data_IF_987372432172
#
_entry.id   IF_987372432172
#
_cell.length_a   1.000
_cell.length_b   1.000
_cell.length_c   1.000
_cell.angle_alpha   90.00
_cell.angle_beta   90.00
_cell.angle_gamma   90.00
#
_symmetry.space_group_name_H-M   'P 1'
#
loop_
_entity.id
_entity.type
_entity.pdbx_description
1 polymer ?
#
# COMPACT_ATOMS: atom_id res chain seq x y z
N UNK A 1 48.94 63.61 6.76
CA UNK A 1 49.34 62.90 5.43
C UNK A 1 51.21 64.01 4.90
N UNK A 2 52.41 62.86 5.22
CA UNK A 2 53.21 63.78 5.23
C UNK A 2 53.57 64.26 3.86
N UNK A 3 54.38 65.33 3.57
CA UNK A 3 55.04 65.86 2.36
C UNK A 3 55.79 64.73 1.22
N UNK A 4 56.28 64.30 2.09
CA UNK A 4 56.73 62.65 1.03
C UNK A 4 55.62 62.28 0.92
N UNK A 5 54.87 61.35 1.33
CA UNK A 5 53.77 60.90 1.10
C UNK A 5 52.94 61.79 -0.43
N UNK A 6 52.60 62.95 -0.43
CA UNK A 6 52.05 63.78 -1.37
C UNK A 6 53.05 63.53 -2.80
N UNK A 7 54.81 64.10 -2.61
CA UNK A 7 55.31 63.96 -3.75
C UNK A 7 55.39 62.78 -4.31
N UNK A 8 55.23 61.60 -3.35
CA UNK A 8 55.23 59.88 -3.85
C UNK A 8 54.52 59.53 -4.91
N UNK A 9 53.07 59.88 -4.37
CA UNK A 9 51.71 59.60 -4.45
C UNK A 9 51.15 60.26 -5.83
N UNK A 10 51.60 61.48 -6.29
CA UNK A 10 51.49 62.38 -7.50
C UNK A 10 52.58 62.16 -8.33
N UNK A 11 53.49 61.46 -8.06
CA UNK A 11 54.51 61.26 -9.41
C UNK A 11 54.34 60.18 -9.63
N UNK A 12 53.55 59.24 -8.87
CA UNK A 12 52.73 57.69 -9.62
C UNK A 12 51.69 58.12 -10.42
N UNK A 13 51.24 59.25 -10.02
CA UNK A 13 49.80 59.50 -10.87
C UNK A 13 49.59 59.95 -11.75
N UNK A 14 51.33 60.72 -12.23
CA UNK A 14 51.66 61.60 -13.36
C UNK A 14 52.66 60.95 -13.98
N UNK A 15 52.22 61.13 -15.51
CA UNK A 15 53.36 60.72 -16.90
C UNK A 15 54.63 62.03 -16.79
N UNK A 16 55.20 61.46 -15.71
CA UNK A 16 56.91 62.62 -15.60
C UNK A 16 57.43 62.93 -16.86
N UNK A 17 58.01 63.76 -16.83
CA UNK A 17 59.34 63.73 -17.59
C UNK A 17 60.65 63.47 -17.70
N UNK A 18 61.21 63.02 -18.16
CA UNK A 18 63.12 62.57 -17.82
C UNK A 18 63.44 62.96 -16.30
N UNK A 19 63.54 64.63 -16.92
CA UNK A 19 64.28 64.86 -15.86
C UNK A 19 63.56 65.36 -14.54
N UNK A 20 61.98 65.18 -14.41
CA UNK A 20 61.61 65.48 -13.60
C UNK A 20 61.79 64.19 -12.77
N UNK A 21 61.86 62.99 -13.56
CA UNK A 21 62.30 61.63 -13.10
C UNK A 21 63.29 61.25 -12.21
N UNK A 22 64.29 61.59 -13.10
CA UNK A 22 65.76 61.83 -12.39
C UNK A 22 65.68 62.54 -11.11
N UNK A 23 65.51 63.65 -10.37
CA UNK A 23 65.28 64.39 -9.36
C UNK A 23 64.56 63.73 -8.55
N UNK A 24 63.09 63.03 -8.73
CA UNK A 24 62.23 62.26 -7.94
C UNK A 24 63.15 61.23 -7.42
N UNK A 25 63.56 60.64 -8.48
CA UNK A 25 64.75 59.08 -7.49
C UNK A 25 65.84 59.77 -7.10
N UNK A 26 66.82 60.58 -7.31
CA UNK A 26 68.04 61.77 -6.38
C UNK A 26 67.43 61.64 -4.96
N UNK A 27 65.99 62.30 -5.00
CA UNK A 27 65.53 62.66 -3.98
C UNK A 27 65.29 61.35 -2.67
N UNK A 28 64.36 60.75 -3.29
CA UNK A 28 64.00 59.25 -2.81
C UNK A 28 65.27 58.44 -2.57
N UNK A 29 66.87 58.36 -2.92
CA UNK A 29 67.76 58.11 -2.78
C UNK A 29 68.72 58.60 -1.86
N UNK A 30 68.03 59.84 -1.37
CA UNK A 30 69.08 60.75 -0.74
C UNK A 30 68.75 60.14 0.58
N UNK A 31 69.79 60.10 1.72
CA UNK A 31 69.75 59.68 3.19
C UNK A 31 69.24 60.30 4.32
N UNK A 32 68.86 61.59 3.69
CA UNK A 32 67.98 62.74 4.07
C UNK A 32 66.55 62.25 4.41
N UNK A 33 65.96 62.19 5.74
CA UNK A 33 64.76 61.68 5.83
C UNK A 33 63.95 60.43 5.51
N UNK A 34 64.65 59.85 5.45
CA UNK A 34 65.03 57.59 5.09
C UNK A 34 63.69 57.80 5.69
N UNK A 35 63.02 57.62 6.80
CA UNK A 35 62.48 57.09 7.28
C UNK A 35 60.55 57.43 7.37
N UNK A 36 60.84 58.50 6.70
CA UNK A 36 59.42 59.37 6.26
C UNK A 36 58.97 58.91 4.96
N UNK A 37 60.30 58.79 3.98
CA UNK A 37 60.02 58.46 2.70
C UNK A 37 59.66 56.78 2.61
N UNK A 38 60.21 55.95 3.09
CA UNK A 38 59.88 54.35 3.73
C UNK A 38 58.10 54.35 4.28
N UNK A 39 57.95 55.37 5.35
CA UNK A 39 56.58 55.09 5.75
C UNK A 39 55.66 55.83 4.80
N UNK A 40 55.58 56.45 4.14
CA UNK A 40 55.24 57.01 2.31
C UNK A 40 55.25 56.28 1.62
N UNK A 41 56.37 54.98 1.26
CA UNK A 41 56.17 54.35 0.22
C UNK A 41 55.20 52.96 1.26
N UNK A 42 55.44 52.34 1.83
CA UNK A 42 55.00 51.37 2.37
C UNK A 42 52.83 51.78 2.58
N UNK A 43 52.92 53.19 3.05
CA UNK A 43 51.49 53.33 2.86
C UNK A 43 51.17 53.62 1.50
N UNK A 44 51.84 54.14 0.41
CA UNK A 44 50.91 54.22 -0.88
C UNK A 44 51.12 52.20 -1.65
N UNK A 45 52.15 51.43 -0.77
CA UNK A 45 51.83 50.20 -1.47
C UNK A 45 51.09 49.74 -0.25
N UNK A 46 50.12 49.67 0.61
CA UNK A 46 49.01 48.94 1.60
C UNK A 46 47.86 49.89 0.45
N UNK A 47 48.02 51.07 0.36
CA UNK A 47 46.79 52.09 -0.55
C UNK A 47 46.80 51.32 -1.95
N UNK A 48 47.48 51.14 -2.62
CA UNK A 48 47.74 50.30 -4.25
C UNK A 48 47.39 48.54 -4.13
N UNK A 49 46.23 48.37 -4.45
CA UNK A 49 45.68 47.10 -4.87
C UNK A 49 45.60 46.94 -6.24
N UNK A 50 46.61 47.02 -7.26
CA UNK A 50 46.32 46.87 -8.55
C UNK A 50 45.31 45.67 -8.75
N UNK A 51 44.02 45.42 -9.26
CA UNK A 51 43.60 44.34 -9.84
C UNK A 51 44.76 43.68 -11.04
N UNK A 52 45.22 42.74 -10.71
CA UNK A 52 45.87 41.51 -11.68
C UNK A 52 45.03 41.78 -13.13
N UNK A 53 45.82 42.25 -13.94
CA UNK A 53 44.98 41.87 -15.23
C UNK A 53 45.36 40.11 -15.54
N UNK A 54 45.13 40.33 -17.20
CA UNK A 54 45.51 39.21 -17.91
C UNK A 54 47.29 39.30 -18.46
N UNK A 55 47.72 40.53 -18.34
CA UNK A 55 49.43 40.17 -18.40
C UNK A 55 50.10 39.94 -17.20
N UNK A 56 49.38 40.45 -16.21
CA UNK A 56 50.15 39.80 -14.93
C UNK A 56 49.90 38.85 -14.03
N UNK A 57 49.14 38.03 -14.74
CA UNK A 57 48.71 36.45 -14.78
C UNK A 57 48.91 35.77 -15.40
N UNK A 58 49.73 35.96 -16.67
CA UNK A 58 50.38 35.06 -17.77
C UNK A 58 51.69 35.48 -16.90
N UNK A 59 52.42 36.47 -16.59
CA UNK A 59 53.99 37.17 -15.75
C UNK A 59 54.06 36.37 -14.41
N UNK A 60 52.96 36.13 -13.60
CA UNK A 60 52.52 35.13 -12.57
C UNK A 60 53.25 33.79 -13.11
N UNK A 61 52.47 33.11 -14.09
CA UNK A 61 52.51 32.07 -14.32
C UNK A 61 53.71 31.15 -14.94
N UNK A 62 54.45 32.45 -15.97
CA UNK A 62 55.99 32.30 -16.48
C UNK A 62 56.52 32.29 -15.16
N UNK A 63 56.95 33.23 -14.10
CA UNK A 63 57.61 33.29 -13.27
C UNK A 63 57.51 31.32 -12.12
N UNK A 64 56.42 31.27 -11.81
CA UNK A 64 56.05 30.18 -11.02
C UNK A 64 56.70 28.63 -11.76
N UNK A 65 56.52 28.77 -13.21
CA UNK A 65 57.01 27.75 -14.29
C UNK A 65 58.16 27.87 -14.52
N UNK A 66 59.51 28.84 -13.95
CA UNK A 66 60.27 28.77 -13.81
C UNK A 66 61.19 28.65 -12.45
N UNK A 67 60.28 28.98 -11.62
CA UNK A 67 60.89 28.76 -10.27
C UNK A 67 60.66 27.45 -9.26
N UNK A 68 60.06 26.62 -10.85
CA UNK A 68 59.86 25.36 -9.91
C UNK A 68 58.17 25.35 -9.09
N UNK A 69 57.64 26.11 -9.12
CA UNK A 69 56.67 26.36 -7.90
C UNK A 69 55.24 25.89 -8.20
N UNK A 70 55.35 25.79 -9.94
CA UNK A 70 54.16 24.97 -10.60
C UNK A 70 53.96 23.48 -9.53
N UNK A 71 52.59 23.32 -8.89
CA UNK A 71 52.04 22.29 -8.34
C UNK A 71 52.05 21.43 -9.91
N UNK A 72 52.89 20.48 -10.13
CA UNK A 72 52.44 19.61 -11.29
C UNK A 72 51.59 18.56 -10.48
N UNK A 73 50.33 18.40 -10.39
CA UNK A 73 49.46 17.35 -9.90
C UNK A 73 50.24 16.55 -10.60
N UNK A 74 50.72 15.41 -10.44
CA UNK A 74 51.38 14.35 -11.35
C UNK A 74 50.00 13.40 -12.15
N UNK A 75 50.50 13.79 -13.58
CA UNK A 75 49.50 13.43 -14.47
C UNK A 75 48.56 11.94 -14.50
N UNK A 76 49.72 11.03 -13.72
CA UNK A 76 48.99 10.02 -13.53
C UNK A 76 48.11 9.20 -12.26
N UNK A 77 47.84 10.77 -11.38
CA UNK A 77 46.49 10.63 -10.19
C UNK A 77 45.40 10.66 -10.92
N UNK A 78 45.29 11.56 -12.35
CA UNK A 78 44.37 11.66 -13.07
C UNK A 78 43.87 10.70 -14.12
N UNK A 79 44.49 9.95 -14.25
CA UNK A 79 44.19 8.82 -14.83
C UNK A 79 43.49 7.55 -13.90
N UNK A 80 44.13 7.27 -12.90
CA UNK A 80 43.78 6.48 -11.70
C UNK A 80 43.08 6.77 -11.10
N UNK A 81 42.75 8.42 -10.72
CA UNK A 81 40.80 8.34 -10.52
C UNK A 81 40.18 8.34 -11.47
N UNK A 82 40.02 8.61 -12.73
CA UNK A 82 39.35 7.89 -13.95
C UNK A 82 39.19 6.51 -13.92
N UNK A 83 39.75 5.52 -14.21
CA UNK A 83 39.77 3.99 -13.68
C UNK A 83 39.21 3.76 -12.69
N UNK A 84 39.32 4.18 -11.33
CA UNK A 84 38.65 4.25 -10.10
C UNK A 84 37.41 4.43 -10.52
N UNK A 85 36.83 5.76 -11.23
CA UNK A 85 35.84 6.60 -11.05
C UNK A 85 34.73 4.98 -12.21
N UNK A 86 35.51 4.68 -13.00
CA UNK A 86 34.52 3.81 -14.17
C UNK A 86 34.48 2.00 -13.50
N UNK A 87 35.02 2.00 -12.19
CA UNK A 87 34.93 0.72 -12.00
C UNK A 87 34.07 1.23 -10.67
N UNK A 88 34.21 2.05 -9.84
CA UNK A 88 33.27 2.32 -8.80
C UNK A 88 32.14 2.81 -8.68
N UNK A 89 31.69 3.56 -9.68
CA UNK A 89 30.13 4.18 -10.30
C UNK A 89 29.30 2.61 -10.91
N UNK A 90 29.42 1.60 -11.28
CA UNK A 90 29.22 0.38 -11.87
C UNK A 90 28.95 -0.31 -10.86
N UNK A 91 29.87 -0.18 -9.39
CA UNK A 91 29.44 -1.11 -8.59
C UNK A 91 28.84 -1.00 -7.46
N UNK A 92 28.81 0.77 -7.28
CA UNK A 92 28.01 1.55 -6.69
C UNK A 92 26.17 1.16 -6.72
N UNK A 93 26.22 1.78 -8.28
CA UNK A 93 25.07 1.15 -9.00
C UNK A 93 24.22 -0.39 -9.14
N UNK A 94 25.19 -1.03 -9.01
CA UNK A 94 25.30 -2.43 -8.25
C UNK A 94 24.28 -2.70 -7.24
N UNK A 95 25.50 -2.29 -5.97
CA UNK A 95 25.14 -2.46 -4.63
C UNK A 95 24.03 -1.47 -4.04
N UNK A 96 23.59 -0.94 -5.07
CA UNK A 96 22.44 0.60 -4.46
C UNK A 96 20.99 -0.05 -4.90
N UNK A 97 21.20 -0.82 -6.23
CA UNK A 97 20.42 -1.89 -7.14
C UNK A 97 19.56 -3.31 -6.25
N UNK A 98 21.53 -3.39 -6.10
CA UNK A 98 20.55 -4.89 -5.05
C UNK A 98 20.00 -4.59 -3.76
N UNK A 99 20.67 -3.68 -2.85
CA UNK A 99 19.68 -2.83 -1.58
C UNK A 99 18.30 -2.07 -1.97
N UNK A 100 18.34 -1.89 -3.47
CA UNK A 100 16.83 -1.46 -3.80
C UNK A 100 15.78 -2.79 -4.25
N UNK A 101 16.65 -3.67 -4.57
CA UNK A 101 15.46 -4.96 -4.56
C UNK A 101 15.11 -5.77 -3.52
N UNK A 102 16.55 -5.97 -3.05
CA UNK A 102 16.38 -6.54 -1.60
C UNK A 102 15.41 -5.97 -0.15
N UNK A 103 14.90 -4.40 -0.35
CA UNK A 103 14.31 -3.70 0.81
C UNK A 103 12.68 -3.72 -0.52
N UNK A 104 12.73 -4.13 -1.90
CA UNK A 104 11.14 -4.08 -2.48
C UNK A 104 10.64 -5.59 -2.55
N UNK A 105 11.89 -6.34 -2.72
CA UNK A 105 11.26 -7.65 -2.50
C UNK A 105 10.73 -7.88 -1.28
N UNK A 106 10.15 -7.69 -0.36
CA UNK A 106 9.81 -8.57 0.95
C UNK A 106 8.89 -9.68 0.07
N UNK A 107 9.23 -10.52 0.35
CA UNK A 107 8.05 -11.79 0.33
C UNK A 107 6.86 -11.69 0.93
N UNK A 108 6.01 -11.47 0.25
CA UNK A 108 4.28 -11.53 0.86
C UNK A 108 4.20 -12.38 0.90
N UNK A 109 4.44 -13.17 2.07
CA UNK A 109 3.70 -14.39 2.38
C UNK A 109 1.72 -14.45 2.88
N UNK A 110 2.01 -15.48 2.27
CA UNK A 110 0.28 -15.53 2.67
C UNK A 110 -0.24 -16.48 3.43
N UNK A 111 -0.90 -15.82 4.71
CA UNK A 111 -1.53 -16.77 5.47
C UNK A 111 -3.10 -17.50 5.08
N UNK A 112 -3.33 -18.35 5.48
CA UNK A 112 -4.49 -19.22 5.04
C UNK A 112 -5.24 -19.07 6.51
N UNK A 113 -6.49 -19.06 6.66
CA UNK A 113 -7.13 -19.29 7.51
C UNK A 113 -8.60 -20.28 7.22
N UNK A 114 -8.31 -21.55 7.92
CA UNK A 114 -9.36 -22.38 7.48
C UNK A 114 -10.64 -22.58 9.01
N UNK A 115 -11.46 -22.01 8.73
CA UNK A 115 -12.90 -22.33 9.89
C UNK A 115 -13.45 -23.13 9.76
N UNK A 116 -13.24 -24.59 10.48
CA UNK A 116 -13.78 -25.85 10.66
C UNK A 116 -15.31 -25.64 10.62
N UNK A 117 -16.00 -26.78 10.13
CA UNK A 117 -17.72 -26.28 10.09
C UNK A 117 -18.04 -26.43 11.79
N UNK A 118 -19.28 -25.53 12.16
CA UNK A 118 -19.22 -25.58 14.01
C UNK A 118 -18.48 -24.55 14.39
N UNK A 119 -17.62 -23.73 13.50
CA UNK A 119 -16.85 -22.71 14.45
C UNK A 119 -16.88 -21.61 13.73
N UNK A 120 -16.70 -20.94 14.34
CA UNK A 120 -16.51 -19.01 13.85
C UNK A 120 -15.11 -18.60 14.19
N UNK A 121 -14.15 -17.98 13.53
CA UNK A 121 -12.63 -16.80 14.12
C UNK A 121 -12.86 -15.68 13.56
N UNK A 122 -12.18 -15.03 14.21
CA UNK A 122 -12.21 -13.23 13.91
C UNK A 122 -10.59 -13.78 14.26
N UNK A 123 -10.59 -12.37 12.83
CA UNK A 123 -8.94 -12.17 12.61
C UNK A 123 -8.52 -10.61 12.54
N UNK A 124 -7.71 -10.25 13.02
CA UNK A 124 -7.38 -8.90 12.79
C UNK A 124 -6.36 -8.48 11.94
N UNK A 125 -6.61 -7.94 10.37
CA UNK A 125 -5.67 -7.76 9.63
C UNK A 125 -4.00 -7.18 9.84
N UNK A 126 -2.92 -6.87 9.06
CA UNK A 126 -2.10 -5.81 8.89
C UNK A 126 -2.55 -4.58 9.07
N UNK A 127 -3.64 -4.31 8.31
CA UNK A 127 -4.11 -2.89 8.24
C UNK A 127 -5.27 -2.20 9.50
N UNK A 128 -5.83 -3.33 10.32
CA UNK A 128 -6.43 -3.20 11.45
C UNK A 128 -7.66 -3.52 11.09
N UNK A 129 -8.12 -3.82 9.85
CA UNK A 129 -9.33 -4.71 9.46
C UNK A 129 -9.61 -5.99 10.40
N UNK A 130 -10.92 -5.76 10.85
CA UNK A 130 -11.07 -6.85 11.44
C UNK A 130 -12.78 -7.52 11.01
N UNK A 131 -12.29 -9.09 10.69
CA UNK A 131 -13.16 -10.13 9.75
C UNK A 131 -13.27 -11.16 10.84
N UNK A 132 -14.51 -11.31 11.00
CA UNK A 132 -15.42 -12.23 11.55
C UNK A 132 -15.85 -13.19 10.48
N UNK A 133 -15.12 -15.16 10.68
CA UNK A 133 -15.14 -15.77 9.48
C UNK A 133 -16.09 -16.92 9.95
N UNK A 134 -17.11 -17.27 9.57
CA UNK A 134 -18.36 -18.35 8.96
C UNK A 134 -18.12 -19.64 9.21
N UNK A 135 -18.73 -20.66 9.69
CA UNK A 135 -18.12 -22.40 9.65
C UNK A 135 -18.17 -22.50 8.01
N UNK A 136 -17.21 -23.39 7.98
CA UNK A 136 -16.71 -24.21 6.41
C UNK A 136 -16.03 -23.00 5.83
N UNK A 137 -15.70 -22.05 5.95
CA UNK A 137 -14.51 -20.84 5.36
C UNK A 137 -13.54 -20.91 5.63
N UNK A 138 -12.61 -20.35 4.28
CA UNK A 138 -11.10 -20.54 3.86
C UNK A 138 -11.01 -19.00 3.67
N UNK A 139 -10.11 -18.29 4.45
CA UNK A 139 -9.91 -16.99 4.29
C UNK A 139 -7.90 -16.77 3.55
N UNK A 140 -8.00 -16.21 2.87
CA UNK A 140 -6.34 -16.00 2.36
C UNK A 140 -6.26 -14.39 2.22
N UNK A 141 -4.92 -13.81 2.97
CA UNK A 141 -4.45 -12.98 3.16
C UNK A 141 -2.88 -12.66 3.40
N UNK A 142 -2.38 -11.44 3.14
CA UNK A 142 -1.15 -11.82 3.15
C UNK A 142 -0.41 -11.15 4.50
N UNK A 143 0.55 -11.36 4.62
CA UNK A 143 1.16 -10.84 6.46
C UNK A 143 1.47 -9.29 6.02
N UNK A 144 1.48 -8.89 4.99
CA UNK A 144 1.43 -7.44 4.24
C UNK A 144 0.95 -6.80 2.96
N UNK A 145 0.32 -5.55 3.12
CA UNK A 145 -0.21 -5.46 1.79
C UNK A 145 0.43 -4.75 1.11
N UNK A 146 1.07 -4.81 -0.09
CA UNK A 146 1.88 -4.48 -0.83
C UNK A 146 1.23 -3.91 -2.08
N UNK A 147 1.57 -3.26 -3.10
CA UNK A 147 0.93 -2.34 -3.93
C UNK A 147 0.03 -1.70 -3.64
N UNK A 148 -0.96 -1.85 -4.62
CA UNK A 148 -1.95 -0.19 -4.72
C UNK A 148 -3.26 -0.74 -4.18
N UNK A 149 -3.35 -2.07 -3.97
CA UNK A 149 -5.02 -2.38 -3.00
C UNK A 149 -4.10 -3.45 -1.74
N UNK A 150 -5.29 -3.84 -1.02
CA UNK A 150 -5.30 -4.46 0.25
C UNK A 150 -6.50 -5.78 -0.69
N UNK A 151 -5.30 -7.16 -0.74
CA UNK A 151 -6.32 -7.55 -1.75
C UNK A 151 -5.97 -8.89 -0.43
N UNK A 152 -7.47 -9.65 -0.59
CA UNK A 152 -7.84 -10.97 0.52
C UNK A 152 -8.65 -12.05 -0.64
N UNK A 153 -8.57 -12.80 -0.31
CA UNK A 153 -9.57 -14.04 -0.39
C UNK A 153 -10.37 -15.07 0.28
N UNK A 154 -11.82 -14.76 -0.27
CA UNK A 154 -12.97 -15.70 0.54
C UNK A 154 -13.61 -16.21 -0.30
N UNK A 155 -13.19 -18.01 -0.13
CA UNK A 155 -14.11 -19.12 0.17
C UNK A 155 -15.44 -19.43 1.24
N UNK A 156 -16.22 -18.68 1.47
CA UNK A 156 -17.24 -19.06 2.91
C UNK A 156 -18.01 -17.89 2.75
N UNK A 157 -18.11 -17.56 4.10
CA UNK A 157 -19.14 -16.18 4.22
C UNK A 157 -18.17 -15.70 5.75
N UNK A 158 -18.27 -14.24 5.54
CA UNK A 158 -17.52 -13.30 6.56
C UNK A 158 -18.18 -11.57 6.75
N UNK A 159 -17.80 -11.78 7.74
CA UNK A 159 -18.39 -9.83 8.36
C UNK A 159 -17.16 -9.39 8.44
N UNK A 160 -17.15 -8.16 7.50
CA UNK A 160 -15.91 -6.94 7.20
C UNK A 160 -15.95 -6.24 8.28
N UNK A 161 -15.33 -5.92 9.02
CA UNK A 161 -15.09 -4.51 9.39
C UNK A 161 -14.15 -3.64 9.23
N UNK A 162 -13.89 -3.00 7.66
CA UNK A 162 -12.62 -2.77 7.15
C UNK A 162 -11.98 -2.02 7.45
N UNK A 163 -10.52 -1.69 7.84
CA UNK A 163 -10.19 0.02 8.27
C UNK A 163 -10.16 0.87 7.11
N UNK A 164 -10.77 2.34 7.41
CA UNK A 164 -10.94 3.26 6.01
C UNK A 164 -9.60 3.55 5.64
N UNK A 165 -9.16 3.69 4.22
CA UNK A 165 -8.12 4.02 3.70
C UNK A 165 -8.50 4.30 2.28
N UNK A 166 -8.65 5.59 1.81
CA UNK A 166 -9.03 6.12 0.20
C UNK A 166 -7.95 5.78 -0.48
N UNK A 167 -6.76 6.01 -0.05
CA UNK A 167 -5.49 5.93 -1.32
C UNK A 167 -5.40 4.70 -1.19
N UNK A 168 -5.89 3.43 -0.37
CA UNK A 168 -5.10 1.97 -0.88
C UNK A 168 -6.60 1.16 -0.59
N UNK A 169 -7.41 0.50 -1.67
CA UNK A 169 -8.86 0.21 -1.65
C UNK A 169 -8.62 -1.29 -1.19
N UNK A 170 -9.39 -1.82 -0.21
CA UNK A 170 -9.60 -2.93 0.25
C UNK A 170 -10.46 -3.91 -1.04
N UNK A 171 -10.10 -5.04 -1.41
CA UNK A 171 -10.23 -6.03 -2.47
C UNK A 171 -10.71 -7.50 -1.91
N UNK A 172 -11.63 -7.81 -1.58
CA UNK A 172 -12.31 -9.08 -1.85
C UNK A 172 -12.39 -10.40 -2.30
N UNK A 173 -11.57 -11.14 -3.27
CA UNK A 173 -11.81 -11.17 -4.61
C UNK A 173 -12.67 -12.85 -3.88
N UNK A 174 -13.46 -13.34 -4.87
CA UNK A 174 -14.31 -14.61 -4.40
C UNK A 174 -14.13 -15.82 -6.03
N UNK A 175 -14.72 -16.97 -6.30
CA UNK A 175 -14.91 -17.35 -7.25
C UNK A 175 -15.31 -16.65 -8.42
N UNK A 176 -16.45 -15.41 -8.16
CA UNK A 176 -17.28 -15.28 -8.85
C UNK A 176 -16.99 -13.33 -8.89
N UNK A 177 -16.55 -13.03 -8.19
CA UNK A 177 -16.40 -11.68 -7.71
C UNK A 177 -15.74 -11.09 -7.45
N UNK A 178 -15.51 -9.75 -7.55
CA UNK A 178 -14.34 -8.95 -6.65
C UNK A 178 -14.99 -7.69 -5.96
N UNK A 179 -14.82 -7.68 -4.63
CA UNK A 179 -15.55 -6.67 -3.51
C UNK A 179 -14.59 -5.48 -3.27
N UNK A 180 -14.77 -4.75 -4.09
CA UNK A 180 -13.64 -3.01 -3.39
C UNK A 180 -14.65 -2.37 -2.98
N UNK A 181 -13.99 -2.17 -1.99
CA UNK A 181 -14.35 -0.98 -0.49
C UNK A 181 -13.33 0.12 0.19
N UNK A 182 -13.39 0.90 0.59
CA UNK A 182 -12.65 2.20 1.48
C UNK A 182 -12.25 2.32 2.63
N UNK A 183 -13.42 1.47 3.33
CA UNK A 183 -13.56 1.76 4.80
C UNK A 183 -14.92 0.93 4.62
N UNK A 184 -15.31 0.63 5.29
CA UNK A 184 -16.71 -0.27 5.47
C UNK A 184 -16.94 -1.38 5.74
N UNK A 185 -18.55 -1.45 6.59
CA UNK A 185 -19.02 -2.50 7.41
C UNK A 185 -19.50 -3.22 6.52
N UNK A 186 -19.57 -4.49 5.86
CA UNK A 186 -20.50 -5.49 5.00
C UNK A 186 -20.47 -6.79 5.54
N UNK A 187 -21.31 -7.52 4.85
CA UNK A 187 -21.61 -9.30 5.25
C UNK A 187 -21.07 -9.74 3.59
N UNK A 188 -20.55 -11.04 3.28
CA UNK A 188 -19.79 -11.71 2.15
C UNK A 188 -20.06 -12.88 2.09
N UNK A 189 -21.22 -13.51 1.68
CA UNK A 189 -21.25 -14.77 1.45
C UNK A 189 -21.41 -15.30 0.08
N UNK A 190 -20.13 -16.30 0.05
CA UNK A 190 -19.35 -16.74 -1.19
C UNK A 190 -19.14 -17.94 -1.50
N UNK A 191 -19.98 -19.24 -0.73
CA UNK A 191 -19.24 -20.75 -0.97
C UNK A 191 -20.02 -21.08 -1.90
N UNK A 192 -18.13 -22.25 -2.26
CA UNK A 192 -18.49 -22.17 -3.86
C UNK A 192 -19.54 -23.39 -4.26
N UNK A 193 -20.20 -24.04 -3.43
CA UNK A 193 -21.33 -24.69 -3.74
C UNK A 193 -22.34 -24.35 -3.46
N UNK A 194 -22.59 -23.16 -3.17
CA UNK A 194 -23.63 -22.21 -3.06
C UNK A 194 -24.36 -21.36 -4.16
N UNK A 195 -25.41 -21.78 -4.30
CA UNK A 195 -26.42 -21.29 -6.15
C UNK A 195 -26.01 -19.55 -5.84
N UNK A 196 -25.92 -18.90 -4.88
CA UNK A 196 -25.23 -17.41 -4.90
C UNK A 196 -24.55 -17.00 -4.06
N UNK A 197 -23.73 -15.69 -4.56
CA UNK A 197 -22.73 -14.91 -3.61
C UNK A 197 -23.62 -13.70 -3.58
N UNK A 198 -23.55 -13.72 -1.70
CA UNK A 198 -24.23 -12.53 -1.40
C UNK A 198 -23.63 -11.37 -0.74
N UNK A 199 -23.70 -10.34 -1.13
CA UNK A 199 -22.73 -9.25 -0.74
C UNK A 199 -24.12 -7.90 0.07
N UNK A 200 -24.18 -7.88 1.53
CA UNK A 200 -24.81 -6.96 1.94
C UNK A 200 -24.11 -5.76 3.21
N UNK A 201 -24.63 -4.80 2.47
CA UNK A 201 -24.23 -3.54 2.68
C UNK A 201 -24.56 -3.17 4.09
N UNK A 202 -23.53 -2.73 5.67
CA UNK A 202 -24.18 -2.09 7.01
C UNK A 202 -23.78 -1.04 6.87
N UNK A 203 -22.74 -0.56 6.40
CA UNK A 203 -22.26 0.88 6.13
C UNK A 203 -21.08 1.24 5.64
N UNK A 204 -21.07 2.57 4.66
CA UNK A 204 -20.11 2.96 4.22
C UNK A 204 -20.32 2.78 2.58
N UNK A 205 -19.55 1.73 1.46
CA UNK A 205 -19.50 2.12 0.20
C UNK A 205 -19.21 0.77 -0.46
N UNK A 206 -20.25 -0.38 -0.80
CA UNK A 206 -19.24 -1.38 -1.43
C UNK A 206 -19.48 -1.17 -3.16
N UNK A 207 -18.48 -1.54 -3.85
CA UNK A 207 -18.65 -1.70 -5.52
C UNK A 207 -18.15 -3.24 -6.11
N UNK A 208 -19.34 -4.04 -6.61
CA UNK A 208 -19.27 -4.96 -6.36
C UNK A 208 -18.75 -5.08 -7.97
N UNK A 209 -17.95 -6.15 -8.45
CA UNK A 209 -17.21 -6.16 -10.06
C UNK A 209 -17.51 -7.76 -10.51
N UNK A 210 -17.81 -8.06 -11.48
CA UNK A 210 -17.68 -9.58 -12.03
C UNK A 210 -16.37 -10.02 -12.71
N UNK A 211 -15.99 -11.19 -12.30
CA UNK A 211 -14.41 -11.33 -12.58
C UNK A 211 -14.29 -11.23 -14.25
N UNK A 212 -15.06 -11.25 -14.85
CA UNK A 212 -15.21 -11.44 -16.23
C UNK A 212 -15.29 -10.30 -17.20
N UNK A 213 -15.84 -8.99 -16.00
CA UNK A 213 -16.16 -7.73 -16.43
C UNK A 213 -15.30 -6.52 -15.99
N UNK A 214 -14.14 -6.21 -15.91
CA UNK A 214 -12.95 -5.26 -14.86
C UNK A 214 -13.64 -3.99 -15.05
N UNK A 215 -14.86 -3.58 -15.70
CA UNK A 215 -15.19 -2.38 -16.46
C UNK A 215 -16.63 -1.86 -15.74
N UNK A 216 -17.35 -2.86 -15.11
CA UNK A 216 -18.88 -3.02 -14.55
C UNK A 216 -19.00 -3.18 -13.40
N UNK A 217 -19.22 -2.27 -12.67
CA UNK A 217 -19.36 -1.47 -11.17
C UNK A 217 -20.88 -1.61 -10.95
N UNK A 218 -21.50 -2.59 -9.49
CA UNK A 218 -22.24 -2.73 -9.23
C UNK A 218 -22.74 -1.63 -7.26
N UNK A 219 -22.72 -0.70 -7.21
CA UNK A 219 -22.63 0.21 -6.52
C UNK A 219 -23.86 -0.05 -5.02
N UNK A 220 -23.11 -0.45 -3.75
CA UNK A 220 -24.44 -0.57 -2.85
C UNK A 220 -23.99 0.62 -1.97
N UNK A 221 -25.30 1.19 -1.45
CA UNK A 221 -25.63 2.01 -0.41
C UNK A 221 -25.67 1.41 0.93
N UNK A 222 -25.82 1.87 2.46
CA UNK A 222 -26.10 0.96 3.35
C UNK A 222 -27.85 0.71 3.64
N UNK A 223 -27.68 -0.82 3.94
CA UNK A 223 -29.02 -1.43 4.20
C UNK A 223 -29.26 -1.96 2.05
N UNK A 224 -28.25 -2.04 1.23
CA UNK A 224 -28.58 -2.60 0.05
C UNK A 224 -28.17 -4.06 0.09
N UNK A 225 -28.78 -4.84 -0.51
CA UNK A 225 -27.87 -6.40 -0.70
C UNK A 225 -28.13 -6.65 -2.37
N UNK A 226 -26.97 -7.15 -2.47
CA UNK A 226 -26.48 -7.76 -4.12
C UNK A 226 -26.57 -9.16 -3.87
N UNK A 227 -27.66 -9.86 -4.36
CA UNK A 227 -27.79 -11.02 -4.63
C UNK A 227 -27.09 -11.48 -6.32
N UNK A 228 -26.26 -12.13 -6.42
CA UNK A 228 -25.47 -12.51 -7.71
C UNK A 228 -25.83 -14.23 -7.82
N UNK A 229 -26.79 -14.87 -8.83
CA UNK A 229 -26.77 -16.02 -9.52
C UNK A 229 -25.30 -16.61 -10.34
N UNK A 230 -24.62 -17.81 -9.12
CA UNK A 230 -23.64 -17.94 -9.96
C UNK A 230 -23.64 -18.77 -11.08
N UNK A 231 -24.34 -19.09 -11.22
CA UNK A 231 -24.73 -19.95 -12.67
C UNK A 231 -25.10 -19.22 -14.15
N UNK A 232 -26.05 -18.61 -13.73
CA UNK A 232 -26.79 -17.31 -14.37
C UNK A 232 -26.10 -15.85 -15.00
N UNK A 233 -25.38 -15.87 -13.69
CA UNK A 233 -24.52 -14.56 -13.69
C UNK A 233 -25.36 -13.18 -13.69
N UNK A 234 -27.11 -13.29 -13.25
CA UNK A 234 -27.67 -11.93 -13.02
C UNK A 234 -27.45 -12.01 -11.61
N UNK A 235 -27.57 -10.30 -11.50
CA UNK A 235 -27.41 -9.21 -10.45
C UNK A 235 -29.20 -9.13 -9.78
N UNK A 236 -29.13 -9.19 -8.62
CA UNK A 236 -30.35 -9.22 -8.17
C UNK A 236 -30.43 -7.87 -6.93
N UNK A 237 -30.74 -6.72 -6.81
CA UNK A 237 -30.43 -5.84 -5.47
C UNK A 237 -31.42 -4.94 -5.36
N UNK A 238 -31.04 -5.70 -3.83
CA UNK A 238 -32.69 -4.82 -3.05
C UNK A 238 -32.25 -4.27 -2.15
N UNK A 239 -33.08 -3.46 -1.67
CA UNK A 239 -33.33 -2.70 -0.33
C UNK A 239 -33.75 -3.48 0.93
N UNK A 240 -32.95 -3.83 2.10
CA UNK A 240 -33.33 -4.85 3.59
C UNK A 240 -32.77 -4.18 4.68
N UNK A 241 -33.07 -4.81 5.67
CA UNK A 241 -32.46 -4.51 7.23
C UNK A 241 -31.16 -5.26 7.21
N UNK A 242 -29.77 -4.35 6.79
CA UNK A 242 -28.65 -4.93 6.73
C UNK A 242 -28.21 -5.99 7.89
N UNK A 243 -28.79 -5.77 9.28
CA UNK A 243 -28.58 -5.99 11.01
C UNK A 243 -28.67 -7.63 10.88
N UNK A 244 -30.06 -7.70 10.21
CA UNK A 244 -30.58 -9.31 10.22
C UNK A 244 -29.77 -9.75 9.72
N UNK A 245 -28.84 -9.72 8.67
CA UNK A 245 -28.30 -10.48 7.66
C UNK A 245 -26.71 -10.70 8.21
N UNK A 246 -25.96 -9.93 9.59
CA UNK A 246 -25.03 -10.61 10.23
C UNK A 246 -25.51 -10.78 11.54
N UNK A 247 -26.53 -11.14 11.92
CA UNK A 247 -27.07 -11.40 13.25
C UNK A 247 -26.49 -12.60 13.41
N UNK A 248 -25.27 -13.47 12.62
CA UNK A 248 -24.89 -14.57 12.80
C UNK A 248 -23.63 -14.21 13.77
N UNK A 249 -22.96 -13.20 13.43
CA UNK A 249 -21.72 -12.79 14.66
C UNK A 249 -21.77 -12.62 15.86
N UNK A 250 -23.54 -12.54 16.10
CA UNK A 250 -24.18 -12.40 17.31
C UNK A 250 -24.96 -13.84 17.64
N UNK A 251 -24.50 -14.98 16.99
CA UNK A 251 -25.48 -15.93 17.36
C UNK A 251 -26.61 -16.15 16.90
N UNK A 252 -27.34 -15.26 16.09
CA UNK A 252 -28.41 -15.37 15.58
C UNK A 252 -28.53 -16.28 14.10
N UNK A 253 -29.19 -17.32 14.02
CA UNK A 253 -29.47 -17.71 12.49
C UNK A 253 -30.51 -17.35 11.83
N UNK A 254 -30.86 -16.43 10.69
CA UNK A 254 -31.74 -15.76 10.26
C UNK A 254 -31.65 -16.19 8.98
N UNK A 255 -32.95 -16.98 8.53
CA UNK A 255 -33.10 -17.90 7.30
C UNK A 255 -34.37 -16.90 6.74
N UNK A 256 -34.05 -15.92 6.20
CA UNK A 256 -34.94 -14.77 5.16
C UNK A 256 -35.39 -15.33 3.48
N UNK A 257 -36.35 -16.27 3.51
CA UNK A 257 -36.93 -16.02 2.03
C UNK A 257 -35.56 -17.16 1.25
N UNK A 258 -35.50 -18.69 1.91
CA UNK A 258 -34.60 -19.03 1.32
C UNK A 258 -35.19 -20.38 1.26
N UNK A 259 -34.45 -21.18 0.23
CA UNK A 259 -34.93 -22.47 0.21
C UNK A 259 -34.67 -23.47 1.16
N UNK A 260 -35.09 -24.51 1.25
CA UNK A 260 -35.16 -25.84 2.38
C UNK A 260 -33.65 -26.03 2.10
N UNK A 261 -33.38 -26.15 0.50
CA UNK A 261 -31.68 -26.71 0.45
C UNK A 261 -30.88 -25.95 1.21
N UNK A 262 -30.90 -24.50 0.67
CA UNK A 262 -29.81 -23.25 1.16
C UNK A 262 -29.99 -23.55 2.79
N UNK A 263 -30.98 -24.18 3.49
CA UNK A 263 -31.47 -23.67 5.24
C UNK A 263 -30.86 -25.04 5.35
N UNK A 264 -30.86 -25.94 4.94
CA UNK A 264 -30.06 -27.46 5.21
C UNK A 264 -28.77 -27.26 5.14
N UNK A 265 -28.03 -26.50 3.89
CA UNK A 265 -26.90 -26.50 3.74
C UNK A 265 -25.67 -25.43 5.05
N UNK A 266 -26.93 -25.13 4.92
CA UNK A 266 -26.07 -23.97 6.34
C UNK A 266 -26.30 -24.25 7.62
N UNK A 267 -27.31 -25.59 7.43
CA UNK A 267 -27.84 -26.20 9.20
C UNK A 267 -26.36 -27.11 9.10
N UNK A 268 -25.96 -28.12 8.14
CA UNK A 268 -24.82 -28.52 7.82
C UNK A 268 -23.14 -28.32 8.69
N UNK A 269 -23.34 -26.80 7.86
CA UNK A 269 -21.99 -26.00 8.20
C UNK A 269 -21.97 -25.22 9.31
N UNK A 270 -23.25 -25.29 10.11
CA UNK A 270 -23.24 -24.39 11.28
C UNK A 270 -23.45 -25.33 12.67
N UNK A 271 -23.65 -26.65 12.28
CA UNK A 271 -23.46 -27.81 13.52
C UNK A 271 -22.68 -28.61 12.73
N UNK A 272 -22.12 -28.84 12.21
CA UNK A 272 -20.85 -29.75 11.49
C UNK A 272 -21.59 -31.34 11.57
N UNK A 273 -22.55 -31.28 11.13
CA UNK A 273 -23.46 -32.72 11.06
C UNK A 273 -24.05 -32.80 9.46
N UNK A 274 -23.99 -33.97 8.85
CA UNK A 274 -24.48 -34.48 7.36
C UNK A 274 -26.58 -34.84 7.27
N UNK A 275 -26.16 -33.83 6.10
CA UNK A 275 -27.94 -33.93 6.31
C UNK A 275 -28.39 -34.09 4.63
N UNK A 276 -28.87 -35.11 4.42
CA UNK A 276 -28.81 -35.58 3.19
C UNK A 276 -30.59 -35.92 2.86
N UNK A 277 -31.33 -35.46 1.67
CA UNK A 277 -32.39 -35.22 0.83
C UNK A 277 -32.50 -36.65 0.20
N UNK A 278 -33.26 -37.20 0.92
CA UNK A 278 -34.17 -38.61 0.12
C UNK A 278 -34.48 -38.37 -1.65
N UNK A 279 -33.95 -39.20 -2.50
CA UNK A 279 -34.27 -39.07 -3.72
C UNK A 279 -35.73 -38.26 -3.91
N UNK A 280 -36.68 -38.56 -3.43
CA UNK A 280 -38.59 -38.18 -3.85
C UNK A 280 -38.00 -36.48 -3.35
N UNK A 281 -37.69 -36.05 -2.56
CA UNK A 281 -37.56 -35.16 -2.19
C UNK A 281 -36.53 -34.12 -3.20
N UNK A 282 -35.87 -34.34 -3.23
CA UNK A 282 -34.51 -34.13 -4.69
C UNK A 282 -35.32 -33.72 -5.83
N UNK A 283 -36.24 -34.81 -6.26
CA UNK A 283 -36.69 -34.39 -7.26
C UNK A 283 -38.00 -33.45 -7.85
N UNK A 284 -38.60 -33.09 -6.05
CA UNK A 284 -39.60 -32.31 -5.99
C UNK A 284 -39.46 -30.66 -5.93
N UNK A 285 -39.78 -30.43 -7.15
CA UNK A 285 -40.49 -28.79 -7.37
C UNK A 285 -40.28 -27.91 -6.37
N UNK A 286 -41.19 -28.18 -4.97
CA UNK A 286 -41.55 -27.32 -3.61
C UNK A 286 -40.31 -27.01 -3.05
N UNK A 287 -39.59 -28.37 -3.09
CA UNK A 287 -38.09 -28.02 -2.03
C UNK A 287 -36.96 -27.45 -2.58
N UNK A 288 -37.44 -26.83 -4.10
CA UNK A 288 -36.66 -26.15 -4.70
C UNK A 288 -36.70 -24.72 -5.17
N UNK A 289 -38.44 -24.21 -4.82
CA UNK A 289 -39.08 -23.56 -5.31
C UNK A 289 -39.50 -22.56 -4.17
N UNK A 290 -39.98 -22.93 -2.90
CA UNK A 290 -40.14 -22.71 -1.76
C UNK A 290 -39.71 -21.97 -1.02
N UNK A 291 -39.90 -20.55 -0.53
CA UNK A 291 -38.89 -20.23 0.03
C UNK A 291 -39.56 -19.47 1.80
N UNK A 292 -38.61 -19.85 2.71
CA UNK A 292 -39.14 -20.09 3.81
C UNK A 292 -38.66 -18.59 5.00
N UNK A 293 -38.89 -17.97 5.92
CA UNK A 293 -38.33 -17.55 6.82
C UNK A 293 -38.53 -18.01 7.86
N UNK A 294 -37.28 -17.94 8.85
CA UNK A 294 -37.32 -18.92 10.00
C UNK A 294 -36.17 -18.19 10.43
N UNK A 295 -36.29 -18.37 11.93
CA UNK A 295 -35.62 -17.58 12.86
C UNK A 295 -34.86 -18.57 14.42
N UNK A 296 -33.36 -18.79 14.35
CA UNK A 296 -32.83 -19.51 15.31
C UNK A 296 -31.76 -18.68 16.37
N UNK A 297 -31.72 -19.58 17.38
CA UNK A 297 -30.04 -19.19 18.25
C UNK A 297 -29.48 -20.08 17.67
N UNK A 298 -28.23 -19.77 17.25
CA UNK A 298 -27.15 -20.81 17.36
C UNK A 298 -27.00 -21.97 18.39
N UNK A 299 -27.29 -21.49 19.81
CA UNK A 299 -27.30 -22.62 20.93
C UNK A 299 -28.02 -23.17 20.89
N UNK A 300 -29.35 -23.21 20.06
CA UNK A 300 -30.62 -24.52 19.93
C UNK A 300 -29.97 -25.75 19.89
N UNK A 301 -29.79 -26.67 20.23
CA UNK A 301 -30.25 -28.27 19.70
C UNK A 301 -30.77 -28.29 18.14
N UNK A 302 -29.70 -29.20 17.29
CA UNK A 302 -29.90 -29.05 15.65
C UNK A 302 -31.39 -30.34 15.83
N UNK A 303 -31.80 -30.52 16.56
CA UNK A 303 -33.13 -31.59 16.40
C UNK A 303 -34.16 -30.90 16.87
N UNK A 304 -34.18 -29.67 17.47
CA UNK A 304 -34.86 -28.94 17.81
C UNK A 304 -35.02 -28.01 16.53
N UNK A 305 -33.88 -27.38 16.05
CA UNK A 305 -33.98 -26.68 14.75
C UNK A 305 -34.82 -27.71 13.72
N UNK A 306 -34.42 -28.44 13.69
CA UNK A 306 -34.88 -29.41 12.29
C UNK A 306 -36.31 -30.10 13.02
N UNK A 307 -36.88 -30.08 14.25
CA UNK A 307 -38.16 -29.81 14.18
C UNK A 307 -38.98 -28.64 13.98
N UNK A 308 -38.44 -27.68 14.04
CA UNK A 308 -39.16 -25.76 13.46
C UNK A 308 -38.96 -26.53 11.87
N UNK A 309 -38.06 -26.72 11.06
CA UNK A 309 -38.05 -26.74 10.06
C UNK A 309 -38.69 -27.65 9.50
N UNK A 310 -38.69 -28.53 9.92
CA UNK A 310 -39.64 -29.72 9.38
C UNK A 310 -41.43 -29.39 9.31
N UNK A 311 -41.65 -28.36 10.47
CA UNK A 311 -42.75 -28.49 10.84
C UNK A 311 -43.34 -26.89 9.84
N UNK A 312 -42.56 -25.86 10.03
CA UNK A 312 -42.70 -24.85 8.59
C UNK A 312 -42.77 -25.40 7.15
N UNK A 313 -42.08 -26.21 6.61
CA UNK A 313 -42.20 -26.83 5.87
C UNK A 313 -43.43 -27.15 5.26
N UNK A 314 -43.45 -28.25 6.33
CA UNK A 314 -44.95 -29.59 6.41
C UNK A 314 -44.78 -30.50 5.41
N UNK A 315 -45.16 -31.79 5.55
CA UNK A 315 -45.04 -33.32 4.70
C UNK A 315 -43.69 -33.25 4.60
N UNK A 316 -42.85 -33.37 5.90
CA UNK A 316 -41.14 -33.64 5.68
C UNK A 316 -41.20 -33.98 7.04
N UNK A 317 -40.05 -35.39 7.45
CA UNK A 317 -39.56 -35.56 8.62
C UNK A 317 -38.47 -35.89 8.55
N UNK A 318 -37.76 -35.95 9.88
CA UNK A 318 -36.34 -36.43 9.56
C UNK A 318 -35.86 -38.01 10.48
N UNK A 319 -34.72 -38.82 9.80
CA UNK A 319 -34.56 -39.53 10.75
C UNK A 319 -32.86 -39.67 10.57
N UNK A 320 -32.30 -40.04 12.20
CA UNK A 320 -30.50 -40.25 12.26
C UNK A 320 -30.54 -41.79 11.41
N UNK A 321 -29.53 -41.68 10.31
CA UNK A 321 -29.01 -42.77 9.96
C UNK A 321 -27.91 -43.52 11.09
N UNK A 322 -27.63 -44.71 10.88
CA UNK A 322 -26.52 -45.21 11.89
C UNK A 322 -25.11 -44.69 11.68
N UNK A 323 -24.91 -43.84 10.78
CA UNK A 323 -23.51 -43.22 10.36
C UNK A 323 -23.66 -41.58 11.03
N UNK A 324 -24.81 -41.77 11.64
CA UNK A 324 -24.83 -40.12 12.56
C UNK A 324 -25.21 -39.28 11.51
N UNK A 325 -25.50 -39.42 9.75
CA UNK A 325 -26.23 -38.55 9.25
C UNK A 325 -27.49 -38.10 9.62
N UNK A 326 -28.27 -37.37 8.76
CA UNK A 326 -29.50 -36.95 9.17
C UNK A 326 -30.31 -36.86 7.62
N UNK A 327 -31.17 -38.16 7.58
CA UNK A 327 -32.40 -37.98 6.42
C UNK A 327 -33.36 -36.95 6.76
N UNK A 328 -33.62 -36.29 5.53
CA UNK A 328 -34.76 -35.39 5.22
C UNK A 328 -35.56 -36.61 4.11
N UNK A 329 -36.49 -36.95 4.79
CA UNK A 329 -37.52 -37.62 3.86
C UNK A 329 -39.24 -37.08 4.12
N UNK A 330 -39.77 -37.54 3.17
CA UNK A 330 -41.17 -37.45 2.99
C UNK A 330 -41.93 -37.58 4.22
N UNK A 331 -42.96 -37.10 4.76
CA UNK A 331 -43.69 -37.25 5.70
C UNK A 331 -44.80 -38.78 5.46
N UNK A 332 -44.63 -39.92 5.63
CA UNK A 332 -45.99 -40.86 5.31
C UNK A 332 -47.49 -40.74 5.90
#
# INVERSE_FOLDING_TARGET
MSDAYKIIHNFMAFIASPDLKNKVWTWLLDPSGKQRKEEALLQIWDEYRPEADAGTRHSLRKFQKRAGLSSARPAYLHRWAHIAAILLIPLISIITAYIYVEHHTQEVRFVECIVPKGEQKQITLPDGSIITLNSGSIFLYPTQFAGDTRSVYLSGEGHFAVAPNKKLPFVVATNHLDICVLGTQFNLQAYPFDRRTITTLESGSVAVRKKNQPNSFITLEPNQQLDYENRSGRFNKTDIDASVYSGWTKGEMNFISQSLREILRTLERSYAVSIQLSSDLMESNRINSDLYTIKFKRRDDIFHVLDIVTKTVGGITYKVEKDESISICPLK
#
